data_IF_287420366179
#
_entry.id   IF_287420366179
#
_cell.length_a   1.000
_cell.length_b   1.000
_cell.length_c   1.000
_cell.angle_alpha   90.00
_cell.angle_beta   90.00
_cell.angle_gamma   90.00
#
_symmetry.space_group_name_H-M   'P 1'
#
loop_
_entity.id
_entity.type
_entity.pdbx_description
1 polymer ?
#
# COMPACT_ATOMS: atom_id res chain seq x y z
N UNK A 1 -22.86 -1.23 13.72
CA UNK A 1 -22.05 -2.94 12.67
C UNK A 1 -21.04 -3.47 13.30
N UNK A 2 -21.02 -4.55 12.84
CA UNK A 2 -19.61 -5.90 13.25
C UNK A 2 -18.61 -5.37 12.41
N UNK A 3 -17.30 -4.87 13.14
CA UNK A 3 -16.41 -4.80 12.83
C UNK A 3 -15.41 -6.28 12.54
N UNK A 4 -16.01 -6.49 10.45
CA UNK A 4 -15.05 -7.46 10.27
C UNK A 4 -13.99 -7.14 10.68
N UNK A 5 -13.53 -8.34 10.90
CA UNK A 5 -11.73 -8.36 11.14
C UNK A 5 -10.63 -7.91 10.34
N UNK A 6 -11.34 -8.47 8.90
CA UNK A 6 -10.43 -7.56 7.84
C UNK A 6 -10.22 -5.94 7.46
N UNK A 7 -11.44 -5.28 8.64
CA UNK A 7 -11.25 -3.46 8.79
C UNK A 7 -10.41 -3.42 9.36
N UNK A 8 -9.28 -4.17 10.53
CA UNK A 8 -8.34 -4.01 11.00
C UNK A 8 -7.01 -3.91 10.67
N UNK A 9 -7.07 -5.25 9.81
CA UNK A 9 -5.26 -5.17 8.79
C UNK A 9 -5.79 -4.34 7.47
N UNK A 10 -6.84 -3.43 7.27
CA UNK A 10 -7.09 -2.51 5.99
C UNK A 10 -6.92 -0.96 7.23
N UNK A 11 -7.41 -1.06 8.53
CA UNK A 11 -6.71 -0.08 8.86
C UNK A 11 -5.10 0.64 8.83
N UNK A 12 -4.46 -0.84 9.09
CA UNK A 12 -3.27 -0.65 9.24
C UNK A 12 -2.43 0.01 7.76
N UNK A 13 -2.98 -0.45 6.52
CA UNK A 13 -2.41 0.06 5.14
C UNK A 13 -2.49 1.68 5.34
N UNK A 14 -3.04 2.31 6.49
CA UNK A 14 -2.46 3.98 6.97
C UNK A 14 -1.03 3.93 6.66
N UNK A 15 -0.34 2.83 7.81
CA UNK A 15 1.20 2.89 7.81
C UNK A 15 2.07 2.48 6.47
N UNK A 16 2.63 3.40 6.19
CA UNK A 16 3.50 3.61 4.89
C UNK A 16 4.24 2.37 5.49
N UNK A 17 4.46 1.64 5.99
CA UNK A 17 5.70 0.14 5.77
C UNK A 17 4.06 -0.88 5.80
N UNK A 18 3.25 -0.89 6.55
CA UNK A 18 2.31 -2.05 5.95
C UNK A 18 1.78 -2.13 4.48
N UNK A 19 1.69 -0.67 4.02
CA UNK A 19 1.05 -0.49 2.30
C UNK A 19 2.12 -1.16 1.57
N UNK A 20 3.87 -0.78 1.72
CA UNK A 20 4.92 -1.49 1.28
C UNK A 20 4.86 -3.13 1.43
N UNK A 21 4.51 -3.66 2.43
CA UNK A 21 4.01 -5.08 2.80
C UNK A 21 3.44 -5.58 2.02
N UNK A 22 1.93 -5.03 2.00
CA UNK A 22 0.63 -5.45 1.16
C UNK A 22 1.13 -5.23 -0.33
N UNK A 23 1.90 -4.44 -0.69
CA UNK A 23 2.58 -4.19 -2.28
C UNK A 23 3.41 -5.48 -2.24
N UNK A 24 4.67 -5.43 -1.94
CA UNK A 24 4.94 -6.87 -1.94
C UNK A 24 4.32 -8.05 -2.04
N UNK A 25 3.54 -8.20 -0.86
CA UNK A 25 2.59 -10.00 -1.45
C UNK A 25 1.26 -9.31 -2.93
N UNK A 26 1.23 -8.65 -3.08
CA UNK A 26 0.51 -8.02 -4.38
C UNK A 26 1.24 -8.55 -5.78
N UNK A 27 2.55 -8.05 -5.68
CA UNK A 27 4.10 -8.20 -6.26
C UNK A 27 3.83 -9.66 -6.46
N UNK A 28 3.92 -10.55 -5.80
CA UNK A 28 3.86 -12.12 -5.85
C UNK A 28 2.74 -12.63 -6.62
N UNK A 29 1.49 -12.22 -6.43
CA UNK A 29 0.51 -12.14 -7.29
C UNK A 29 -0.23 -12.09 -8.75
N UNK A 30 0.61 -10.54 -8.92
CA UNK A 30 0.58 -9.69 -10.27
C UNK A 30 1.86 -10.49 -11.05
N UNK A 31 1.74 -9.72 -12.71
CA UNK A 31 2.87 -9.62 -13.54
C UNK A 31 3.23 -8.33 -13.39
N UNK A 32 2.72 -7.27 -12.98
CA UNK A 32 3.51 -6.27 -12.80
C UNK A 32 3.00 -5.41 -11.77
N UNK A 33 4.42 -4.02 -11.46
CA UNK A 33 4.78 -3.51 -10.66
C UNK A 33 3.48 -2.60 -10.54
N UNK A 34 2.58 -2.13 -11.94
CA UNK A 34 2.11 -1.14 -11.46
C UNK A 34 0.55 -1.86 -11.25
N UNK A 35 0.23 -2.52 -11.99
CA UNK A 35 -0.91 -3.19 -11.02
C UNK A 35 -1.07 -4.24 -9.97
N UNK A 36 0.24 -4.07 -8.82
CA UNK A 36 0.14 -4.84 -7.96
C UNK A 36 0.04 -3.18 -6.60
N UNK A 37 0.43 -1.99 -7.64
CA UNK A 37 0.20 -0.91 -6.62
C UNK A 37 -1.29 -0.53 -6.99
N UNK A 38 -1.94 -0.30 -8.24
CA UNK A 38 -3.50 0.04 -8.23
C UNK A 38 -4.09 -1.11 -7.43
N UNK A 39 -3.88 -2.41 -7.25
CA UNK A 39 -4.65 -3.35 -6.15
C UNK A 39 -4.64 -3.05 -4.81
N UNK A 40 -3.57 -2.40 -4.45
CA UNK A 40 -3.13 -2.35 -3.09
C UNK A 40 -3.53 -0.66 -2.73
N UNK A 41 -3.54 0.74 -3.81
CA UNK A 41 -4.42 1.52 -3.70
C UNK A 41 -5.93 1.55 -3.97
N UNK A 42 -6.23 0.59 -4.74
CA UNK A 42 -7.57 0.45 -4.49
C UNK A 42 -8.40 -0.08 -3.40
N UNK A 43 -7.44 -1.05 -2.24
CA UNK A 43 -7.97 -1.57 -1.72
C UNK A 43 -7.98 -0.32 -0.18
N UNK A 44 -7.08 0.59 -0.18
CA UNK A 44 -6.77 1.69 0.84
C UNK A 44 -8.11 2.60 0.03
N UNK A 45 -8.55 3.21 -1.07
CA UNK A 45 -9.17 4.17 -1.06
C UNK A 45 -10.68 3.18 -0.73
N UNK A 46 -10.73 2.11 -1.31
CA UNK A 46 -12.30 1.33 -0.58
C UNK A 46 -12.03 1.95 1.14
N UNK A 47 -11.38 2.08 2.11
CA UNK A 47 -11.46 1.81 3.00
C UNK A 47 -10.92 3.16 3.44
N UNK A 48 -9.97 4.04 3.22
CA UNK A 48 -9.78 5.57 3.42
C UNK A 48 -11.06 6.46 2.67
N UNK A 49 -11.38 6.20 1.73
CA UNK A 49 -12.27 7.02 0.56
C UNK A 49 -11.34 7.57 -0.48
N UNK A 50 -10.18 7.61 -0.08
CA UNK A 50 -9.20 8.58 -0.58
C UNK A 50 -7.73 7.45 -0.99
N UNK A 51 -7.03 8.32 -1.79
CA UNK A 51 -5.63 7.75 -3.06
C UNK A 51 -4.71 7.98 -1.42
N UNK A 52 -3.90 7.47 -1.65
CA UNK A 52 -2.49 7.29 -0.55
C UNK A 52 -1.56 8.02 -1.16
N UNK A 53 -1.34 7.82 -2.35
CA UNK A 53 -0.45 8.58 -3.45
C UNK A 53 -0.72 8.85 -5.14
N UNK A 54 -0.60 9.84 -5.34
CA UNK A 54 -0.93 10.61 -6.52
C UNK A 54 -0.96 9.57 -7.85
N UNK A 55 0.20 8.92 -7.38
CA UNK A 55 0.55 7.66 -8.83
C UNK A 55 1.77 6.72 -8.64
N UNK A 56 1.74 5.65 -8.64
CA UNK A 56 2.87 4.63 -9.00
C UNK A 56 4.32 5.29 -8.76
N UNK A 57 4.68 6.07 -9.40
CA UNK A 57 5.92 6.96 -9.31
C UNK A 57 6.42 7.54 -7.81
N UNK A 58 5.23 8.63 -7.53
CA UNK A 58 5.11 8.52 -5.92
C UNK A 58 4.97 8.20 -5.01
N UNK A 59 4.94 6.72 -5.28
CA UNK A 59 5.06 5.90 -4.17
C UNK A 59 6.20 5.46 -4.29
N UNK A 60 6.73 5.13 -5.32
CA UNK A 60 8.05 4.66 -5.67
C UNK A 60 9.47 5.40 -4.84
N UNK A 61 8.99 6.41 -5.10
CA UNK A 61 9.70 7.70 -4.40
C UNK A 61 9.81 7.10 -2.72
N UNK A 62 8.90 7.82 -2.61
CA UNK A 62 8.50 7.54 -0.92
C UNK A 62 8.86 6.28 -0.57
N UNK A 63 8.76 5.39 -1.10
CA UNK A 63 9.37 3.77 -0.56
C UNK A 63 10.95 4.08 -0.58
N UNK A 64 11.61 4.65 -2.02
CA UNK A 64 13.12 4.30 -2.02
C UNK A 64 13.74 5.72 -1.05
N UNK A 65 13.14 6.32 -0.73
CA UNK A 65 12.90 7.35 0.35
C UNK A 65 13.35 6.35 1.97
N UNK A 66 12.41 6.03 2.41
CA UNK A 66 12.20 5.00 3.12
C UNK A 66 13.03 3.88 3.11
N UNK A 67 13.74 3.04 2.64
CA UNK A 67 14.51 1.78 2.18
C UNK A 67 16.19 2.68 2.65
N UNK A 68 16.07 3.98 2.02
CA UNK A 68 17.38 4.81 2.22
C UNK A 68 17.43 5.11 3.78
N UNK A 69 16.37 5.66 3.85
CA UNK A 69 16.64 5.99 5.83
C UNK A 69 16.64 4.64 6.53
N UNK A 70 16.31 3.99 5.90
CA UNK A 70 16.75 2.33 7.12
C UNK A 70 18.48 2.07 7.23
N UNK A 71 18.92 2.45 6.20
CA UNK A 71 20.47 2.31 6.01
C UNK A 71 21.17 2.92 6.67
N UNK A 72 21.18 4.20 8.02
CA UNK A 72 21.54 4.86 7.93
C UNK A 72 21.59 5.09 9.60
#
# INVERSE_FOLDING_TARGET
MPIDPDHLELVKLHDPYVFDERFVECTRECDTYEEAYDLVEQEYKSVFGKRKYSNYNSYRVARRKRIKARHD
#
